data_IF_658063355733
#
_entry.id   IF_658063355733
#
_cell.length_a   1.000
_cell.length_b   1.000
_cell.length_c   1.000
_cell.angle_alpha   90.00
_cell.angle_beta   90.00
_cell.angle_gamma   90.00
#
_symmetry.space_group_name_H-M   'P 1'
#
loop_
_entity.id
_entity.type
_entity.pdbx_description
1 polymer ?
#
# COMPACT_ATOMS: atom_id res chain seq x y z
N UNK A 1 -13.38 -18.59 8.97
CA UNK A 1 -12.99 -17.83 7.84
C UNK A 1 -11.27 -17.71 8.23
N UNK A 2 -10.31 -17.98 7.70
CA UNK A 2 -8.56 -17.57 7.95
C UNK A 2 -8.39 -16.48 7.85
N UNK A 3 -7.70 -15.71 8.79
CA UNK A 3 -7.24 -14.08 8.45
C UNK A 3 -6.29 -14.33 7.39
N UNK A 4 -6.66 -12.75 6.77
CA UNK A 4 -6.17 -12.64 5.46
C UNK A 4 -4.80 -12.80 5.54
N UNK A 5 -3.47 -12.81 4.78
CA UNK A 5 -2.21 -12.73 5.39
C UNK A 5 -1.94 -11.59 4.90
N UNK A 6 -0.85 -11.41 5.94
CA UNK A 6 -0.71 -9.98 6.57
C UNK A 6 1.06 -9.54 5.94
N UNK A 7 1.33 -8.75 5.10
CA UNK A 7 2.97 -7.83 5.03
C UNK A 7 3.52 -7.11 6.08
N UNK A 8 4.09 -7.40 6.87
CA UNK A 8 5.01 -6.41 7.24
C UNK A 8 5.97 -5.56 7.09
N UNK A 9 6.34 -4.57 6.54
CA UNK A 9 7.23 -3.83 5.91
C UNK A 9 8.50 -2.69 7.05
N UNK A 10 9.36 -2.74 7.18
CA UNK A 10 10.37 -1.74 7.91
C UNK A 10 10.55 -0.60 6.60
N UNK A 11 10.17 0.15 7.08
CA UNK A 11 10.48 1.91 6.16
C UNK A 11 11.28 3.01 7.12
N UNK A 12 12.01 3.36 6.46
CA UNK A 12 12.72 4.65 6.63
C UNK A 12 11.57 5.82 7.45
N UNK A 13 12.20 6.55 8.25
CA UNK A 13 11.48 7.73 8.85
C UNK A 13 10.56 8.35 7.85
N UNK A 14 11.86 8.57 7.21
CA UNK A 14 11.26 9.72 5.58
C UNK A 14 10.47 8.95 4.75
N UNK A 15 10.36 7.70 4.79
CA UNK A 15 9.66 7.13 3.52
C UNK A 15 7.94 6.82 4.19
N UNK A 16 8.12 6.66 5.80
CA UNK A 16 6.46 6.96 6.60
C UNK A 16 6.33 8.18 6.40
N UNK A 17 6.73 9.04 6.58
CA UNK A 17 6.37 10.45 6.52
C UNK A 17 5.90 11.07 5.01
N UNK A 18 6.39 10.55 4.30
CA UNK A 18 5.91 10.77 2.70
C UNK A 18 4.64 9.34 2.74
N UNK A 19 4.49 8.78 3.45
CA UNK A 19 3.42 7.55 3.21
C UNK A 19 2.38 8.16 3.64
N UNK A 20 2.62 8.35 5.40
CA UNK A 20 1.46 9.29 5.87
C UNK A 20 0.93 10.15 5.32
N UNK A 21 1.40 11.53 4.15
CA UNK A 21 1.03 12.40 3.70
C UNK A 21 0.48 11.91 2.37
N UNK A 22 0.78 11.36 1.62
CA UNK A 22 0.39 10.94 0.34
C UNK A 22 -1.20 9.92 0.60
N UNK A 23 -1.22 9.22 1.88
CA UNK A 23 -2.53 8.28 2.50
C UNK A 23 -3.84 9.87 2.72
N UNK A 24 -3.10 10.93 3.59
CA UNK A 24 -3.86 11.73 3.80
C UNK A 24 -4.26 12.60 2.38
N UNK A 25 -3.74 12.75 1.83
CA UNK A 25 -4.00 13.51 0.75
C UNK A 25 -4.94 12.77 -0.20
N UNK A 26 -4.82 11.61 -0.79
CA UNK A 26 -5.70 10.43 -0.88
C UNK A 26 -7.09 10.21 -0.23
N UNK A 27 -7.69 11.10 1.08
CA UNK A 27 -8.89 10.62 2.16
C UNK A 27 -8.56 9.21 2.34
N UNK A 28 -7.36 8.77 2.75
CA UNK A 28 -7.08 6.95 3.06
C UNK A 28 -6.46 6.81 4.11
N UNK A 29 -6.08 5.37 4.82
CA UNK A 29 -5.61 4.84 5.74
C UNK A 29 -4.24 4.59 4.71
N UNK A 30 -2.94 5.27 5.55
CA UNK A 30 -1.35 4.38 5.12
C UNK A 30 -1.77 2.91 4.43
N UNK A 31 -2.65 2.12 5.28
CA UNK A 31 -2.87 0.32 4.85
C UNK A 31 -4.10 0.42 3.17
N UNK A 32 -4.32 0.85 3.08
CA UNK A 32 -5.15 1.44 2.03
C UNK A 32 -4.61 2.09 0.89
N UNK A 33 -3.69 2.95 1.25
CA UNK A 33 -3.09 3.82 0.26
C UNK A 33 -2.25 2.86 -0.51
N UNK A 34 -1.26 1.91 0.36
CA UNK A 34 -0.29 0.86 0.22
C UNK A 34 -1.06 -0.10 -0.63
N UNK A 35 -2.19 -1.08 0.19
CA UNK A 35 -2.63 -2.06 -0.89
C UNK A 35 -3.32 -1.52 -1.95
N UNK A 36 -3.96 -0.24 -2.34
CA UNK A 36 -4.03 0.45 -3.76
C UNK A 36 -3.10 0.49 -4.45
N UNK A 37 -2.05 1.01 -4.51
CA UNK A 37 -0.45 1.25 -5.16
C UNK A 37 -0.14 0.22 -5.33
N UNK A 38 0.04 -1.09 -4.46
CA UNK A 38 0.63 -2.55 -5.03
C UNK A 38 -0.18 -2.73 -5.73
N UNK A 39 -1.45 -3.27 -5.59
CA UNK A 39 -2.45 -3.58 -6.78
C UNK A 39 -2.63 -3.28 -8.14
N UNK A 40 -2.22 -1.67 -7.78
CA UNK A 40 -2.12 -0.91 -9.38
C UNK A 40 -0.69 -1.25 -9.55
N UNK A 41 -0.32 -1.51 -9.19
CA UNK A 41 1.56 -1.44 -9.71
C UNK A 41 1.82 -2.82 -9.69
N UNK A 42 1.18 -3.53 -9.61
CA UNK A 42 1.04 -5.31 -9.98
C UNK A 42 0.46 -5.55 -10.99
N UNK A 43 -0.67 -4.90 -11.50
CA UNK A 43 -1.73 -5.15 -12.70
C UNK A 43 -1.03 -4.65 -13.40
N UNK A 44 -0.48 -2.79 -13.44
CA UNK A 44 0.27 -2.54 -14.79
C UNK A 44 1.52 -3.18 -15.37
N UNK A 45 2.14 -4.32 -13.81
CA UNK A 45 3.29 -5.09 -14.49
C UNK A 45 2.95 -6.60 -15.02
N UNK A 46 1.59 -6.47 -14.82
CA UNK A 46 0.79 -8.31 -15.53
C UNK A 46 1.23 -8.76 -14.09
N UNK A 47 1.47 -8.38 -13.32
CA UNK A 47 1.71 -9.37 -11.69
C UNK A 47 0.48 -10.06 -11.38
N UNK A 48 -0.69 -9.37 -11.85
CA UNK A 48 -1.98 -9.12 -11.18
C UNK A 48 -2.70 -8.97 -12.05
N UNK A 49 -3.71 -10.38 -12.10
CA UNK A 49 -4.45 -10.01 -13.50
C UNK A 49 -5.67 -9.33 -12.97
N UNK A 50 -6.46 -8.15 -13.66
CA UNK A 50 -7.63 -7.96 -13.66
C UNK A 50 -8.86 -8.05 -13.18
#
# INVERSE_FOLDING_TARGET
>A
MAPSPTVGFRLSPELKDALERAAAEDDRTVSQYVVLTLTRHLQEKGYLAK
#
